data_IF_781144890292
#
_entry.id   IF_781144890292
#
_cell.length_a   1.000
_cell.length_b   1.000
_cell.length_c   1.000
_cell.angle_alpha   90.00
_cell.angle_beta   90.00
_cell.angle_gamma   90.00
#
_symmetry.space_group_name_H-M   'P 1'
#
loop_
_entity.id
_entity.type
_entity.pdbx_description
1 polymer ?
#
# COMPACT_ATOMS: atom_id res chain seq x y z
N UNK A 1 -17.79 -13.43 15.53
CA UNK A 1 -17.74 -11.89 16.49
C UNK A 1 -18.50 -10.71 15.96
N UNK A 2 -18.60 -9.91 17.44
CA UNK A 2 -19.27 -8.44 16.90
C UNK A 2 -18.16 -7.49 16.03
N UNK A 3 -17.87 -7.09 14.98
CA UNK A 3 -18.14 -6.19 14.67
C UNK A 3 -17.57 -4.76 14.90
N UNK A 4 -16.97 -3.58 15.79
CA UNK A 4 -16.98 -2.63 16.05
C UNK A 4 -16.70 -1.51 15.15
N UNK A 5 -17.36 -0.71 15.15
CA UNK A 5 -17.59 0.72 14.07
C UNK A 5 -16.61 1.88 15.15
N UNK A 6 -15.48 2.71 15.16
CA UNK A 6 -15.01 3.64 15.73
C UNK A 6 -14.72 4.54 14.61
N UNK A 7 -14.64 5.83 15.17
CA UNK A 7 -14.87 7.19 14.52
C UNK A 7 -14.10 7.57 15.32
N UNK A 8 -13.39 8.67 14.67
CA UNK A 8 -12.57 9.89 14.96
C UNK A 8 -11.94 11.04 13.81
N UNK A 9 -10.81 11.47 14.57
CA UNK A 9 -9.93 12.42 13.74
C UNK A 9 -8.52 12.03 13.94
N UNK A 10 -8.01 12.43 13.19
CA UNK A 10 -6.07 12.65 12.95
C UNK A 10 -5.94 13.96 12.43
N UNK A 11 -4.63 14.39 13.33
CA UNK A 11 -3.63 15.58 12.86
C UNK A 11 -2.69 15.60 12.23
N UNK A 12 -1.84 15.65 11.56
CA UNK A 12 -0.60 15.58 10.86
C UNK A 12 0.23 16.80 11.43
N UNK A 13 1.24 16.38 12.47
CA UNK A 13 2.35 17.40 13.50
C UNK A 13 3.47 17.35 12.73
N UNK A 14 4.13 17.00 11.82
CA UNK A 14 4.95 16.82 10.66
C UNK A 14 5.05 16.53 9.57
N UNK A 15 6.40 16.92 8.75
CA UNK A 15 6.18 16.31 7.29
C UNK A 15 7.22 16.68 6.74
N UNK A 16 8.26 15.39 6.37
CA UNK A 16 9.57 15.54 5.52
C UNK A 16 9.22 14.85 4.49
N UNK A 17 9.97 15.16 3.27
CA UNK A 17 9.65 14.63 2.33
C UNK A 17 11.12 14.78 1.19
N UNK A 18 11.49 13.65 0.86
CA UNK A 18 12.37 13.67 -0.07
C UNK A 18 12.13 12.28 -1.55
N UNK A 19 13.11 13.09 -2.81
CA UNK A 19 12.89 12.47 -3.97
C UNK A 19 13.72 10.95 -3.50
N UNK A 20 13.61 9.58 -4.19
CA UNK A 20 13.77 8.68 -4.47
C UNK A 20 14.53 8.36 -5.79
N UNK A 21 13.49 8.79 -6.92
CA UNK A 21 13.64 7.78 -8.10
C UNK A 21 13.10 9.86 -8.87
N UNK A 22 13.66 10.41 -9.17
CA UNK A 22 13.28 11.20 -10.00
C UNK A 22 14.38 11.88 -11.69
N UNK A 23 13.31 11.44 -12.77
CA UNK A 23 14.18 11.06 -13.75
C UNK A 23 13.45 11.93 -14.92
N UNK A 24 13.85 12.66 -15.34
CA UNK A 24 12.99 13.52 -16.29
C UNK A 24 12.51 12.53 -17.49
N UNK A 25 11.33 13.32 -17.61
CA UNK A 25 10.01 12.80 -18.17
C UNK A 25 9.23 11.66 -17.70
N UNK A 26 9.47 11.24 -16.52
CA UNK A 26 9.29 10.29 -15.61
C UNK A 26 8.12 10.99 -14.20
N UNK A 27 7.27 9.81 -13.85
CA UNK A 27 6.34 10.16 -12.83
C UNK A 27 7.66 10.43 -11.54
N UNK A 28 7.42 11.85 -10.56
CA UNK A 28 8.26 11.50 -9.31
C UNK A 28 7.86 10.71 -8.66
N UNK A 29 9.20 9.87 -8.20
CA UNK A 29 8.48 8.82 -6.88
C UNK A 29 9.24 9.62 -5.47
N UNK A 30 9.12 9.69 -4.67
CA UNK A 30 9.44 10.37 -3.10
C UNK A 30 8.28 9.56 -1.95
N UNK A 31 9.61 9.93 -0.88
CA UNK A 31 9.16 9.63 0.59
C UNK A 31 8.58 10.46 1.46
N UNK A 32 7.81 10.15 2.24
CA UNK A 32 7.38 11.09 3.02
C UNK A 32 7.30 10.27 4.63
N UNK A 33 7.92 11.44 5.62
CA UNK A 33 7.90 11.29 7.02
C UNK A 33 6.85 11.76 8.10
N UNK A 34 6.02 11.57 8.45
CA UNK A 34 5.17 12.02 9.24
C UNK A 34 5.12 11.85 10.72
N UNK A 35 4.41 12.64 11.57
CA UNK A 35 3.76 12.17 12.63
C UNK A 35 1.75 12.83 12.84
N UNK A 36 1.53 11.59 13.37
CA UNK A 36 -0.26 12.02 13.63
C UNK A 36 -0.22 12.35 14.70
N UNK A 37 -1.22 12.98 15.14
CA UNK A 37 -2.14 13.05 16.65
C UNK A 37 -4.04 12.68 16.44
N UNK A 38 -3.97 11.11 16.42
CA UNK A 38 -5.35 10.45 17.02
C UNK A 38 -6.38 11.39 17.96
N UNK A 39 -7.26 11.29 18.05
CA UNK A 39 -8.55 11.64 19.08
C UNK A 39 -10.14 11.36 17.98
N UNK A 40 -10.91 10.84 19.26
CA UNK A 40 -11.98 10.26 19.21
C UNK A 40 -11.88 8.63 20.12
N UNK A 41 -12.12 7.78 19.05
CA UNK A 41 -12.68 6.14 19.35
C UNK A 41 -11.21 5.70 19.60
N UNK A 42 -10.14 6.37 18.46
CA UNK A 42 -8.77 6.08 18.47
C UNK A 42 -8.46 7.34 19.23
N UNK A 43 -6.88 7.01 20.20
CA UNK A 43 -6.14 8.32 20.67
C UNK A 43 -4.83 7.36 21.17
N UNK A 44 -4.02 8.82 20.39
CA UNK A 44 -2.43 8.46 20.48
C UNK A 44 -1.85 9.07 19.33
N UNK A 45 -0.40 8.58 19.05
CA UNK A 45 0.44 9.12 18.51
C UNK A 45 0.67 8.17 16.99
N UNK A 46 0.40 8.49 15.92
CA UNK A 46 0.96 7.99 14.63
C UNK A 46 2.15 8.21 13.88
N UNK A 47 2.69 6.99 13.55
CA UNK A 47 4.18 7.30 12.74
C UNK A 47 4.15 6.79 11.46
N UNK A 48 4.52 7.18 10.35
CA UNK A 48 4.22 7.50 9.24
C UNK A 48 5.25 6.90 8.39
N UNK A 49 5.66 6.26 7.32
CA UNK A 49 6.44 6.35 6.23
C UNK A 49 5.50 6.29 5.36
N UNK A 50 5.54 6.96 3.97
CA UNK A 50 4.85 6.68 2.74
C UNK A 50 5.74 7.06 1.79
N UNK A 51 5.09 6.33 0.87
CA UNK A 51 5.73 6.61 -0.61
C UNK A 51 4.79 7.08 -1.64
N UNK A 52 4.85 8.34 -2.54
CA UNK A 52 3.93 8.66 -3.34
C UNK A 52 4.54 8.96 -4.80
N UNK A 53 3.64 8.64 -5.10
CA UNK A 53 3.97 8.80 -6.95
C UNK A 53 3.21 9.60 -7.51
N UNK A 54 3.95 11.05 -8.19
CA UNK A 54 3.46 12.05 -8.85
C UNK A 54 2.97 11.91 -10.25
N UNK A 55 1.26 11.69 -10.32
CA UNK A 55 1.18 11.71 -11.44
C UNK A 55 0.71 12.68 -12.48
N UNK A 56 0.62 12.61 -13.75
CA UNK A 56 0.72 13.79 -14.28
C UNK A 56 -0.46 14.42 -14.81
N UNK A 57 -1.60 14.14 -13.96
CA UNK A 57 -2.89 14.63 -13.97
C UNK A 57 -3.07 15.75 -12.72
N UNK A 58 -1.86 15.78 -12.29
CA UNK A 58 -1.53 16.15 -10.83
C UNK A 58 -2.06 15.73 -9.24
N UNK A 59 -2.56 14.67 -9.75
CA UNK A 59 -2.85 13.87 -8.15
C UNK A 59 -1.86 12.88 -7.68
N UNK A 60 -1.60 12.63 -6.68
CA UNK A 60 -0.34 11.78 -6.07
C UNK A 60 -0.97 10.38 -5.63
N UNK A 61 -0.84 9.45 -5.75
CA UNK A 61 -0.88 8.01 -5.49
C UNK A 61 -0.30 7.69 -4.55
N UNK A 62 -0.94 7.28 -3.61
CA UNK A 62 0.26 6.82 -2.13
C UNK A 62 -0.07 5.61 -1.98
N UNK A 63 0.84 4.90 -1.07
CA UNK A 63 1.12 3.93 0.27
C UNK A 63 1.86 4.08 1.53
N UNK A 64 0.97 4.08 2.49
CA UNK A 64 2.00 4.17 3.48
C UNK A 64 1.97 2.74 5.32
N UNK A 65 2.48 2.80 5.68
CA UNK A 65 2.89 2.30 7.00
C UNK A 65 2.52 3.26 8.32
N UNK A 66 1.73 2.90 8.83
CA UNK A 66 1.27 3.78 10.11
C UNK A 66 1.54 2.93 11.20
N UNK A 67 2.28 3.17 12.33
CA UNK A 67 2.14 2.76 13.56
C UNK A 67 1.55 3.71 14.20
N UNK A 68 0.46 3.43 15.17
CA UNK A 68 -0.15 4.03 16.00
C UNK A 68 0.15 3.03 17.76
N UNK A 69 0.30 3.98 17.99
CA UNK A 69 0.49 3.73 19.78
C UNK A 69 -0.43 4.45 20.54
N UNK A 70 -1.04 3.77 21.24
CA UNK A 70 -2.60 4.71 21.93
C UNK A 70 -3.48 3.81 22.57
N UNK A 71 -4.59 4.14 22.49
CA UNK A 71 -5.88 3.26 22.87
C UNK A 71 -7.02 3.14 21.85
N UNK A 72 -7.34 2.50 21.84
CA UNK A 72 -8.53 1.85 20.53
C UNK A 72 -9.54 1.00 22.01
N UNK A 73 -10.68 2.41 21.88
CA UNK A 73 -12.00 1.96 22.82
C UNK A 73 -10.76 2.12 24.27
N UNK A 74 -10.99 1.42 24.86
CA UNK A 74 -10.50 1.02 26.83
C UNK A 74 -9.47 0.24 25.83
N UNK A 75 -8.78 -0.05 25.33
CA UNK A 75 -7.59 -1.17 25.57
C UNK A 75 -6.37 -0.55 24.61
N UNK A 76 -5.01 -0.43 25.51
CA UNK A 76 -3.66 0.47 25.28
C UNK A 76 -3.11 -0.93 24.74
N UNK A 77 -2.19 -0.21 23.72
CA UNK A 77 -1.24 -0.80 22.76
C UNK A 77 -0.55 -0.03 21.51
N UNK A 78 -0.56 -1.27 20.66
CA UNK A 78 0.15 -0.50 19.54
C UNK A 78 -0.55 -0.95 18.43
N UNK A 79 -0.30 -0.81 16.99
CA UNK A 79 -0.66 -1.91 15.62
C UNK A 79 -0.26 -0.97 14.66
N UNK A 80 -0.11 -1.37 13.31
CA UNK A 80 0.42 -0.96 12.12
C UNK A 80 -0.68 -0.85 11.41
N UNK A 81 -1.03 0.27 10.35
CA UNK A 81 -1.73 0.52 9.33
C UNK A 81 -1.23 0.57 7.91
N UNK A 82 -1.63 -0.53 7.45
CA UNK A 82 -1.53 0.01 5.76
C UNK A 82 -2.44 1.13 5.30
N UNK A 83 -1.71 2.06 4.26
CA UNK A 83 -2.73 3.22 3.97
C UNK A 83 -2.41 2.81 2.25
N UNK A 84 -3.74 3.02 1.30
CA UNK A 84 -3.37 3.08 0.18
C UNK A 84 -4.50 3.95 -0.51
N UNK A 85 -3.90 4.98 -1.12
CA UNK A 85 -4.90 6.53 -1.42
C UNK A 85 -4.36 7.48 -2.28
N UNK A 86 -5.34 8.04 -2.70
CA UNK A 86 -4.95 8.87 -3.79
C UNK A 86 -5.44 10.34 -2.97
N UNK A 87 -3.77 11.83 -3.39
CA UNK A 87 -4.34 13.27 -3.48
C UNK A 87 -4.70 13.84 -4.26
N UNK A 88 -5.84 14.85 -4.43
CA UNK A 88 -5.76 15.27 -5.77
C UNK A 88 -5.56 16.66 -5.27
N UNK A 89 -4.68 17.24 -5.41
CA UNK A 89 -3.52 18.64 -5.16
C UNK A 89 -4.49 19.60 -5.42
N UNK A 90 -5.11 19.79 -6.62
CA UNK A 90 -6.05 20.95 -7.23
C UNK A 90 -7.02 20.65 -6.80
N UNK A 91 -7.70 19.99 -6.00
CA UNK A 91 -8.97 19.66 -5.36
C UNK A 91 -9.34 20.12 -4.21
N UNK A 92 -7.40 19.47 -3.62
CA UNK A 92 -7.66 19.51 -1.70
C UNK A 92 -7.97 18.12 -1.14
N UNK A 93 -8.63 17.25 -1.68
CA UNK A 93 -9.00 15.78 -1.32
C UNK A 93 -8.28 15.26 -1.34
N UNK A 94 -8.32 14.12 -0.17
CA UNK A 94 -7.94 13.39 0.06
C UNK A 94 -8.37 12.18 0.30
N UNK A 95 -8.22 10.88 -0.22
CA UNK A 95 -8.80 9.14 0.52
C UNK A 95 -7.88 8.21 0.47
N UNK A 96 -7.87 7.62 1.32
CA UNK A 96 -7.08 6.26 1.69
C UNK A 96 -8.37 5.39 2.42
N UNK A 97 -7.93 3.89 2.20
CA UNK A 97 -8.36 2.94 2.64
C UNK A 97 -7.08 2.27 3.97
N UNK A 98 -7.51 1.91 4.59
CA UNK A 98 -6.77 1.39 6.01
C UNK A 98 -7.15 -0.58 5.70
N UNK A 99 -5.78 -0.90 6.20
CA UNK A 99 -5.82 -2.47 6.65
C UNK A 99 -4.98 -2.45 7.99
N UNK A 100 -5.67 -3.05 9.13
CA UNK A 100 -4.98 -3.54 10.00
C UNK A 100 -4.00 -4.04 9.76
N UNK A 101 -2.53 -3.88 9.72
CA UNK A 101 -1.56 -5.62 9.29
C UNK A 101 -1.59 -6.35 10.35
N UNK A 102 -2.22 -7.53 9.76
CA UNK A 102 -2.32 -8.99 10.47
C UNK A 102 -1.02 -8.98 11.62
N UNK A 103 -1.21 -9.45 12.78
CA UNK A 103 -0.08 -9.93 13.75
C UNK A 103 0.25 -8.49 14.11
N UNK A 104 -0.26 -7.21 13.92
CA UNK A 104 0.63 -6.33 14.30
C UNK A 104 0.05 -5.96 15.84
N UNK A 105 -1.00 -6.03 16.24
CA UNK A 105 -1.43 -5.69 17.48
C UNK A 105 -0.70 -6.14 18.47
N UNK A 106 -0.31 -4.90 19.74
CA UNK A 106 0.95 -5.47 20.69
C UNK A 106 0.14 -4.53 22.10
N UNK A 107 0.18 -5.08 23.01
CA UNK A 107 0.03 -4.48 24.71
C UNK A 107 -1.49 -5.57 24.40
N UNK A 108 -2.52 -4.69 24.81
CA UNK A 108 -4.11 -5.16 24.97
C UNK A 108 -4.89 -4.99 23.94
N UNK A 109 -3.81 -4.90 22.38
CA UNK A 109 -4.48 -4.78 21.33
C UNK A 109 -4.07 -5.94 20.15
N UNK A 110 -3.08 -7.01 21.10
CA UNK A 110 -3.29 -8.45 20.46
C UNK A 110 -4.27 -8.93 20.04
N UNK A 111 -4.69 -9.37 18.54
CA UNK A 111 -5.83 -10.07 17.58
C UNK A 111 -6.21 -8.92 17.14
N UNK A 112 -5.89 -7.69 16.94
CA UNK A 112 -6.71 -6.81 16.48
C UNK A 112 -6.31 -7.31 15.17
N UNK A 113 -8.52 -6.41 14.45
CA UNK A 113 -8.04 -6.96 13.09
C UNK A 113 -9.23 -5.59 12.46
N UNK A 114 -8.91 -5.19 11.82
CA UNK A 114 -9.72 -4.34 11.09
C UNK A 114 -9.56 -3.48 9.77
N UNK A 115 -10.49 -2.77 8.99
CA UNK A 115 -10.35 -2.04 8.09
C UNK A 115 -10.69 -0.42 8.07
N UNK A 116 -10.74 0.35 7.21
CA UNK A 116 -11.23 1.24 7.59
C UNK A 116 -10.70 2.49 6.33
N UNK A 117 -10.62 4.15 6.64
CA UNK A 117 -10.17 4.75 6.21
C UNK A 117 -10.51 6.23 6.12
N UNK A 118 -10.21 6.96 5.48
CA UNK A 118 -10.66 8.49 5.47
C UNK A 118 -10.85 8.79 4.43
N UNK A 119 -11.61 9.90 4.18
CA UNK A 119 -12.00 11.27 3.24
C UNK A 119 -11.63 12.58 3.60
N UNK A 120 -10.38 13.84 2.88
CA UNK A 120 -10.35 14.61 3.58
C UNK A 120 -10.77 15.36 2.48
N UNK A 121 -11.20 16.63 2.96
CA UNK A 121 -11.86 17.91 1.61
C UNK A 121 -11.12 18.91 2.93
N UNK A 122 -9.79 20.10 2.16
CA UNK A 122 -9.36 20.92 3.18
C UNK A 122 -10.65 22.28 3.28
N UNK A 123 -11.27 22.03 2.28
CA UNK A 123 -12.73 23.25 2.72
C UNK A 123 -13.53 22.91 3.55
N UNK A 124 -13.82 21.67 3.71
CA UNK A 124 -14.85 20.90 4.87
C UNK A 124 -14.16 20.68 6.28
N UNK A 125 -12.80 20.01 6.35
CA UNK A 125 -12.52 19.70 7.14
C UNK A 125 -11.21 20.15 7.71
N UNK A 126 -10.49 21.51 7.17
CA UNK A 126 -9.70 22.25 7.49
C UNK A 126 -7.91 21.56 7.98
N UNK A 127 -7.50 21.05 9.24
CA UNK A 127 -6.28 20.91 9.22
C UNK A 127 -6.80 19.23 10.21
N UNK A 128 -7.98 18.79 10.61
CA UNK A 128 -8.13 17.58 10.88
C UNK A 128 -8.48 16.56 9.84
N UNK A 129 -8.26 15.33 9.98
CA UNK A 129 -8.98 14.35 9.05
C UNK A 129 -9.85 13.76 9.59
N UNK A 130 -11.00 13.29 9.37
CA UNK A 130 -11.88 12.46 10.05
C UNK A 130 -11.79 10.77 9.63
N UNK A 131 -12.00 9.88 10.23
CA UNK A 131 -11.93 8.51 9.74
C UNK A 131 -12.60 7.32 10.29
N UNK A 132 -12.97 6.32 9.63
CA UNK A 132 -13.81 5.59 10.64
C UNK A 132 -12.63 3.69 10.64
N UNK A 133 -13.10 3.04 11.53
CA UNK A 133 -12.39 1.80 11.61
C UNK A 133 -13.31 1.31 12.18
N UNK A 134 -13.61 0.31 11.58
CA UNK A 134 -14.37 -1.22 11.35
C UNK A 134 -13.44 -2.39 11.91
N UNK A 135 -13.42 -2.69 12.99
CA UNK A 135 -12.34 -3.86 14.08
C UNK A 135 -13.25 -4.55 14.43
N UNK A 136 -12.04 -5.80 15.05
CA UNK A 136 -12.56 -6.59 15.82
C UNK A 136 -11.48 -7.31 16.72
N UNK A 137 -11.37 -7.49 17.28
CA UNK A 137 -10.03 -8.21 18.53
C UNK A 137 -10.80 -9.41 18.91
N UNK A 138 -9.97 -10.34 17.90
CA UNK A 138 -9.64 -12.03 18.72
C UNK A 138 -9.11 -11.96 19.63
N UNK A 139 -9.56 -12.85 20.66
CA UNK A 139 -8.82 -13.15 21.81
C UNK A 139 -7.82 -13.79 21.40
N UNK A 140 -6.93 -14.29 21.71
CA UNK A 140 -6.08 -15.10 21.53
C UNK A 140 -6.06 -16.77 21.23
N UNK A 141 -5.90 -16.99 19.94
CA UNK A 141 -6.67 -18.46 20.13
C UNK A 141 -6.08 -19.38 20.79
N UNK A 142 -7.25 -20.58 21.63
CA UNK A 142 -6.70 -21.85 21.50
C UNK A 142 -7.40 -22.67 20.48
N UNK A 143 -6.74 -23.40 19.56
CA UNK A 143 -6.94 -24.17 18.62
C UNK A 143 -8.27 -24.25 17.58
N UNK A 144 -8.54 -23.04 16.98
CA UNK A 144 -9.84 -22.92 16.02
C UNK A 144 -9.13 -23.09 14.98
N UNK A 145 -9.26 -24.07 13.73
CA UNK A 145 -8.96 -23.31 12.13
C UNK A 145 -10.44 -23.16 11.87
N UNK A 146 -10.37 -22.12 10.88
CA UNK A 146 -10.82 -21.65 9.45
C UNK A 146 -12.09 -20.52 10.15
N UNK A 147 -11.56 -18.76 9.52
CA UNK A 147 -12.92 -18.45 8.79
C UNK A 147 -11.76 -17.59 7.82
N UNK A 148 -12.42 -18.46 6.48
CA UNK A 148 -11.65 -17.97 5.14
C UNK A 148 -12.74 -16.79 4.91
N UNK A 149 -11.52 -15.64 4.45
CA UNK A 149 -12.28 -14.65 3.69
C UNK A 149 -11.38 -13.43 3.82
N UNK A 150 -10.34 -13.87 2.38
CA UNK A 150 -9.70 -12.45 2.23
C UNK A 150 -10.30 -10.83 1.81
N UNK A 151 -10.57 -10.29 2.21
CA UNK A 151 -11.21 -8.91 1.72
C UNK A 151 -10.44 -8.82 0.36
N UNK A 152 -11.31 -8.90 -0.58
CA UNK A 152 -10.46 -8.39 -1.92
C UNK A 152 -10.30 -6.61 -2.03
N UNK A 153 -8.73 -5.95 -1.87
CA UNK A 153 -9.33 -4.60 -1.45
C UNK A 153 -9.39 -4.15 -3.00
N UNK A 154 -10.17 -3.89 -3.63
CA UNK A 154 -10.86 -3.62 -5.17
C UNK A 154 -10.89 -2.31 -5.15
N UNK A 155 -9.63 -2.20 -5.74
CA UNK A 155 -9.22 -0.93 -6.28
C UNK A 155 -9.72 -1.39 -7.86
N UNK A 156 -10.85 -0.64 -8.41
CA UNK A 156 -11.31 -0.95 -9.72
C UNK A 156 -11.55 0.20 -10.35
N UNK A 157 -9.91 0.68 -10.66
CA UNK A 157 -9.99 2.22 -12.10
C UNK A 157 -9.54 1.89 -13.33
N UNK A 158 -10.32 0.19 -13.24
CA UNK A 158 -9.96 -0.05 -14.97
C UNK A 158 -11.34 -0.26 -15.41
N UNK A 159 -12.21 0.47 -15.46
CA UNK A 159 -13.14 1.60 -15.74
C UNK A 159 -14.07 0.26 -16.83
N UNK A 160 -14.13 -0.33 -16.52
CA UNK A 160 -14.90 -1.21 -18.10
C UNK A 160 -13.91 -2.01 -19.26
N UNK A 161 -12.92 -1.53 -19.21
CA UNK A 161 -12.00 -1.95 -19.92
C UNK A 161 -11.79 -3.16 -20.67
N UNK A 162 -11.97 -3.89 -21.50
CA UNK A 162 -11.46 -4.91 -22.16
C UNK A 162 -9.73 -4.73 -21.93
N UNK A 163 -9.80 -5.86 -20.59
CA UNK A 163 -8.23 -6.19 -20.37
C UNK A 163 -7.75 -7.30 -21.73
N UNK A 164 -6.15 -7.40 -21.50
CA UNK A 164 -5.52 -8.10 -22.23
C UNK A 164 -4.85 -8.56 -21.08
N UNK A 165 -4.32 -10.02 -20.91
CA UNK A 165 -3.53 -10.95 -19.99
C UNK A 165 -2.34 -10.66 -20.36
N UNK A 166 -1.71 -10.74 -19.93
CA UNK A 166 -0.08 -11.14 -19.71
C UNK A 166 0.28 -12.47 -18.99
N UNK A 167 1.87 -12.89 -19.25
CA UNK A 167 2.96 -13.98 -18.36
C UNK A 167 3.86 -13.36 -18.55
N UNK A 168 4.49 -13.14 -17.60
CA UNK A 168 5.94 -12.67 -17.67
C UNK A 168 6.91 -13.48 -16.62
N UNK A 169 7.81 -13.94 -16.63
CA UNK A 169 8.96 -14.57 -15.48
C UNK A 169 9.68 -13.07 -15.30
N UNK A 170 10.12 -13.03 -13.87
CA UNK A 170 10.58 -11.95 -13.02
C UNK A 170 12.11 -13.27 -11.98
N UNK A 171 13.01 -12.33 -12.18
CA UNK A 171 14.39 -12.90 -11.04
C UNK A 171 14.48 -11.69 -10.58
N UNK A 172 14.70 -11.34 -9.20
CA UNK A 172 15.59 -10.81 -8.38
C UNK A 172 16.89 -10.38 -7.85
N UNK A 173 16.99 -9.37 -8.65
CA UNK A 173 18.52 -9.31 -8.77
C UNK A 173 19.25 -8.81 -8.06
N UNK A 174 18.46 -8.01 -6.25
CA UNK A 174 19.12 -6.87 -5.88
C UNK A 174 18.09 -7.00 -4.51
N UNK A 175 18.49 -6.99 -3.30
CA UNK A 175 17.49 -6.45 -2.18
C UNK A 175 18.47 -5.65 -1.24
N UNK A 176 18.20 -4.81 -0.79
CA UNK A 176 18.77 -3.57 -0.05
C UNK A 176 17.77 -3.17 0.89
N UNK A 177 18.04 -3.68 2.35
CA UNK A 177 16.91 -3.47 3.37
C UNK A 177 17.52 -2.71 4.89
N UNK A 178 16.29 -1.74 5.21
CA UNK A 178 17.12 -0.67 6.32
C UNK A 178 16.23 -1.12 7.28
N UNK A 179 16.24 -1.51 8.49
CA UNK A 179 15.04 -1.20 9.56
C UNK A 179 14.74 -0.13 9.67
N UNK A 180 13.63 0.55 10.22
CA UNK A 180 12.96 1.94 9.99
C UNK A 180 12.24 2.01 11.78
N UNK A 181 11.80 0.99 12.24
CA UNK A 181 11.28 0.94 13.96
C UNK A 181 11.63 -0.70 14.24
N UNK A 182 11.75 -1.06 15.21
CA UNK A 182 12.26 -2.32 15.88
C UNK A 182 11.86 -1.78 17.83
N UNK A 183 10.61 -1.71 17.65
CA UNK A 183 10.23 -1.62 19.36
C UNK A 183 10.60 -3.26 20.17
N UNK A 184 10.56 -2.77 21.46
CA UNK A 184 10.59 -4.09 22.58
C UNK A 184 9.30 -5.01 21.93
N UNK A 185 8.38 -4.59 22.20
CA UNK A 185 7.36 -5.46 21.47
C UNK A 185 5.93 -4.87 20.62
N UNK A 186 5.87 -5.72 19.99
CA UNK A 186 4.76 -4.91 18.35
C UNK A 186 5.72 -5.19 16.89
N UNK A 187 5.02 -5.56 15.91
CA UNK A 187 6.47 -5.82 14.57
C UNK A 187 7.60 -5.20 13.84
N UNK A 188 8.31 -5.58 13.77
CA UNK A 188 9.52 -4.55 13.02
C UNK A 188 8.80 -3.66 11.78
N UNK A 189 9.61 -2.92 11.44
CA UNK A 189 9.09 -2.09 10.25
C UNK A 189 10.39 -2.33 9.93
N UNK A 190 10.47 -2.31 8.32
CA UNK A 190 11.89 -1.69 7.45
C UNK A 190 11.45 -1.31 6.38
N UNK A 191 12.62 -0.96 5.69
CA UNK A 191 12.53 -0.31 3.94
C UNK A 191 13.55 -1.69 3.10
N UNK A 192 13.02 -1.76 2.18
CA UNK A 192 13.86 -2.35 0.78
C UNK A 192 13.60 -1.59 -0.48
N UNK A 193 15.03 -1.68 -0.97
CA UNK A 193 14.70 -1.32 -2.28
C UNK A 193 14.95 -2.52 -2.86
N UNK A 194 14.75 -3.01 -4.12
CA UNK A 194 14.56 -4.20 -5.03
C UNK A 194 14.48 -3.96 -6.16
N UNK A 195 15.43 -4.84 -6.73
CA UNK A 195 15.54 -4.88 -8.24
C UNK A 195 15.34 -6.24 -9.11
N UNK A 196 14.56 -6.14 -10.26
CA UNK A 196 14.26 -7.36 -10.58
C UNK A 196 14.35 -7.14 -12.34
N UNK A 197 14.46 -8.52 -12.88
CA UNK A 197 14.81 -8.67 -14.82
C UNK A 197 13.12 -9.50 -14.56
N UNK A 198 12.65 -8.83 -16.07
CA UNK A 198 11.35 -9.38 -16.39
C UNK A 198 11.61 -10.23 -17.52
N UNK A 199 10.97 -11.25 -18.31
CA UNK A 199 11.44 -12.17 -19.44
C UNK A 199 9.63 -12.35 -19.83
N UNK A 200 9.46 -12.54 -20.91
CA UNK A 200 8.01 -13.01 -21.58
C UNK A 200 7.71 -11.73 -22.67
N UNK A 201 6.43 -11.93 -22.15
CA UNK A 201 5.35 -10.79 -22.54
C UNK A 201 5.59 -9.18 -22.07
N UNK A 202 6.42 -9.19 -20.98
CA UNK A 202 6.81 -8.01 -20.64
C UNK A 202 8.61 -8.44 -20.18
N UNK A 203 9.81 -7.79 -21.36
CA UNK A 203 11.19 -7.70 -21.16
C UNK A 203 11.68 -6.36 -20.35
N UNK A 204 12.36 -6.32 -19.42
CA UNK A 204 12.96 -5.25 -19.29
C UNK A 204 13.24 -5.33 -17.50
N UNK A 205 13.65 -4.02 -16.58
CA UNK A 205 13.98 -4.34 -15.51
C UNK A 205 12.84 -3.15 -14.80
N UNK A 206 13.17 -3.67 -13.76
CA UNK A 206 12.80 -2.46 -12.31
C UNK A 206 13.18 -2.67 -10.93
N UNK A 207 13.13 -1.17 -10.61
CA UNK A 207 13.26 -0.65 -8.97
C UNK A 207 12.42 -0.54 -7.89
N UNK A 208 12.19 -0.79 -7.28
CA UNK A 208 10.88 -1.03 -6.26
C UNK A 208 11.55 -0.40 -5.14
N UNK A 209 10.97 0.21 -4.51
CA UNK A 209 10.93 0.89 -2.98
C UNK A 209 9.85 0.09 -2.42
N UNK A 210 10.22 -0.92 -1.39
CA UNK A 210 8.72 -1.37 -0.05
C UNK A 210 8.94 -0.74 1.29
N UNK A 211 7.93 -0.75 1.88
CA UNK A 211 8.02 -0.66 3.37
C UNK A 211 6.84 -2.48 3.83
N UNK A 212 7.87 -2.64 5.08
CA UNK A 212 7.70 -4.00 5.42
C UNK A 212 7.37 -3.68 6.73
N UNK A 213 6.31 -4.66 7.11
CA UNK A 213 5.85 -5.27 8.54
C UNK A 213 5.80 -6.57 8.98
N UNK A 214 6.60 -7.05 10.06
CA UNK A 214 7.08 -8.81 9.71
C UNK A 214 6.44 -8.51 11.57
N UNK A 215 5.38 -9.49 11.72
CA UNK A 215 4.81 -9.47 13.01
C UNK A 215 5.49 -10.92 13.41
N UNK A 216 5.72 -10.66 15.01
CA UNK A 216 6.27 -12.26 15.80
C UNK A 216 5.75 -13.54 15.41
N UNK A 217 4.20 -13.58 14.99
CA UNK A 217 3.72 -14.80 14.63
C UNK A 217 3.92 -15.37 13.02
N UNK A 218 5.24 -14.14 12.31
CA UNK A 218 5.18 -14.91 10.75
C UNK A 218 4.23 -14.32 9.94
N UNK A 219 3.16 -13.36 10.72
CA UNK A 219 1.91 -12.55 9.83
C UNK A 219 3.14 -11.40 8.97
N UNK A 220 2.84 -10.95 8.39
CA UNK A 220 3.59 -10.33 7.39
C UNK A 220 2.80 -9.33 6.48
N UNK A 221 2.72 -7.97 6.47
CA UNK A 221 2.34 -6.85 5.60
C UNK A 221 3.41 -6.29 4.52
N UNK A 222 2.92 -5.82 3.39
CA UNK A 222 4.34 -4.97 2.47
C UNK A 222 3.21 -3.92 1.58
N UNK A 223 3.99 -3.18 1.21
CA UNK A 223 3.47 -1.97 0.56
C UNK A 223 4.52 -1.55 -0.36
N UNK A 224 4.62 -0.52 -1.51
CA UNK A 224 5.41 -0.29 -2.10
C UNK A 224 5.28 0.15 -3.84
N UNK A 225 5.93 0.69 -4.12
CA UNK A 225 6.31 1.41 -5.73
C UNK A 225 7.36 1.23 -6.05
N UNK A 226 7.15 0.44 -7.41
CA UNK A 226 8.16 -0.35 -8.27
C UNK A 226 7.97 0.85 -9.52
N UNK A 227 9.31 0.99 -10.33
CA UNK A 227 9.20 1.59 -11.65
C UNK A 227 9.53 0.30 -12.11
N UNK A 228 8.92 0.06 -13.41
CA UNK A 228 9.15 -0.55 -14.71
C UNK A 228 9.39 -0.36 -15.94
N UNK A 229 10.73 -0.62 -16.36
CA UNK A 229 11.26 0.20 -17.89
C UNK A 229 12.04 -1.10 -18.77
N UNK A 230 11.06 -0.74 -19.70
CA UNK A 230 11.05 -2.27 -20.74
C UNK A 230 10.17 -1.96 -22.11
N UNK A 231 9.44 -3.08 -22.44
CA UNK A 231 8.79 -3.06 -23.49
C UNK A 231 7.92 -4.09 -22.89
N UNK A 232 6.71 -3.91 -23.24
CA UNK A 232 5.44 -4.78 -22.80
C UNK A 232 4.67 -5.06 -24.11
N UNK A 233 4.40 -6.07 -24.67
CA UNK A 233 3.90 -6.80 -25.58
C UNK A 233 4.28 -5.64 -26.58
N UNK A 234 5.93 -5.83 -27.13
CA UNK A 234 6.08 -4.62 -28.33
C UNK A 234 6.14 -3.19 -27.92
N UNK A 235 5.52 -2.55 -27.15
CA UNK A 235 5.76 -1.41 -26.91
C UNK A 235 6.45 -1.05 -25.75
N UNK A 236 7.19 -0.07 -26.38
CA UNK A 236 8.77 0.22 -24.99
C UNK A 236 8.19 1.85 -24.28
N UNK A 237 8.39 2.01 -23.22
CA UNK A 237 8.12 2.86 -22.05
C UNK A 237 8.83 2.56 -20.93
N UNK A 238 8.11 3.21 -20.13
CA UNK A 238 8.22 2.60 -18.52
C UNK A 238 6.81 3.05 -17.83
N UNK A 239 6.77 2.14 -16.35
CA UNK A 239 5.01 2.45 -15.82
C UNK A 239 5.79 2.22 -14.31
N UNK A 240 4.72 2.61 -13.15
CA UNK A 240 4.65 2.78 -12.17
C UNK A 240 3.47 1.40 -11.44
N UNK A 241 4.01 0.42 -10.71
CA UNK A 241 3.10 -0.34 -10.41
C UNK A 241 3.15 -0.11 -8.76
N UNK A 242 1.71 0.20 -7.82
CA UNK A 242 2.05 0.12 -6.77
C UNK A 242 1.36 -1.51 -6.14
N UNK A 243 1.98 -1.50 -4.98
CA UNK A 243 1.90 -2.94 -4.39
C UNK A 243 1.04 -2.46 -2.66
N UNK A 244 0.26 -3.53 -2.24
CA UNK A 244 -0.28 -3.31 -1.23
C UNK A 244 -0.48 -5.17 -0.71
N UNK A 245 0.03 -5.97 0.42
CA UNK A 245 -0.46 -7.21 0.49
C UNK A 245 0.05 -7.50 1.77
N UNK A 246 -0.54 -8.70 2.16
CA UNK A 246 -0.47 -9.35 3.74
C UNK A 246 -0.39 -10.33 3.32
N UNK A 247 -0.12 -11.29 4.55
CA UNK A 247 0.03 -12.90 4.49
C UNK A 247 -0.11 -12.83 6.19
N UNK A 248 -0.79 -14.12 6.88
CA UNK A 248 -1.15 -14.45 7.97
C UNK A 248 -2.05 -15.72 7.48
N UNK A 249 -2.47 -16.83 8.53
CA UNK A 249 -2.62 -17.56 8.72
C UNK A 249 -4.38 -17.27 8.09
N UNK A 250 -5.06 -16.39 8.31
CA UNK A 250 -6.46 -15.97 7.92
C UNK A 250 -6.92 -14.80 6.32
N UNK A 251 -5.22 -14.45 6.38
CA UNK A 251 -5.45 -13.46 4.86
C UNK A 251 -3.98 -13.55 4.31
N UNK A 252 -3.80 -14.01 2.92
CA UNK A 252 -3.08 -14.04 2.18
C UNK A 252 -3.78 -13.32 0.76
N UNK A 253 -2.90 -12.48 0.17
CA UNK A 253 -3.08 -12.18 -0.91
C UNK A 253 -2.37 -10.25 -0.85
N UNK A 254 -3.02 -9.60 -2.04
CA UNK A 254 -2.84 -7.87 -2.11
C UNK A 254 -3.01 -7.62 -3.74
N UNK A 255 -3.34 -6.08 -3.56
CA UNK A 255 -3.82 -5.85 -4.79
C UNK A 255 -2.35 -4.64 -5.28
N UNK A 256 -2.05 -5.24 -6.96
CA UNK A 256 -1.85 -4.50 -7.53
C UNK A 256 -1.90 -4.11 -9.00
N UNK A 257 -1.37 -2.77 -8.88
CA UNK A 257 -1.99 -2.24 -10.01
C UNK A 257 -1.05 -1.12 -10.68
N UNK A 258 -1.56 -0.66 -12.25
CA UNK A 258 -0.76 0.38 -12.85
C UNK A 258 -0.93 2.01 -12.31
N UNK A 259 -0.17 2.21 -11.94
CA UNK A 259 -0.57 3.65 -10.87
C UNK A 259 -1.19 4.85 -12.62
N UNK A 260 -2.42 5.00 -11.86
CA UNK A 260 -2.92 5.98 -13.47
C UNK A 260 -1.73 7.27 -13.93
N UNK A 261 -1.81 7.55 -15.56
CA UNK A 261 -0.79 8.15 -15.47
C UNK A 261 0.77 7.95 -15.47
N UNK A 262 0.62 7.10 -15.00
CA UNK A 262 2.66 6.45 -14.83
C UNK A 262 3.26 6.05 -15.63
N UNK A 263 2.86 5.61 -16.96
CA UNK A 263 3.30 5.32 -18.34
C UNK A 263 4.25 6.41 -19.39
N UNK A 264 4.78 6.36 -19.55
CA UNK A 264 5.85 6.71 -20.70
C UNK A 264 5.92 6.11 -22.00
N UNK A 265 6.29 6.90 -22.78
CA UNK A 265 6.66 6.82 -24.65
C UNK A 265 5.63 5.22 -25.51
N UNK A 266 5.81 4.56 -25.64
CA UNK A 266 4.49 4.02 -26.14
C UNK A 266 3.66 3.27 -25.40
N UNK A 267 3.87 3.30 -23.85
CA UNK A 267 3.07 3.10 -22.97
C UNK A 267 2.08 4.06 -22.10
N UNK A 268 1.94 5.00 -22.89
CA UNK A 268 0.91 5.69 -22.85
C UNK A 268 -0.16 5.38 -22.59
N UNK A 269 -1.65 5.77 -21.67
CA UNK A 269 -2.25 5.67 -21.59
C UNK A 269 -2.18 4.10 -20.77
N UNK A 270 -1.50 3.19 -20.22
CA UNK A 270 -1.75 2.14 -19.83
C UNK A 270 -2.32 2.22 -18.52
N UNK A 271 -2.91 0.79 -18.10
CA UNK A 271 -4.03 0.54 -16.84
C UNK A 271 -3.72 -0.86 -16.74
N UNK A 272 -3.65 -0.85 -15.35
CA UNK A 272 -3.90 -2.60 -15.07
C UNK A 272 -3.70 -3.33 -14.00
N UNK A 273 -3.95 -4.41 -13.58
CA UNK A 273 -4.08 -5.18 -12.18
C UNK A 273 -2.76 -6.42 -12.91
N UNK A 274 -2.38 -5.69 -11.89
CA UNK A 274 -0.55 -7.00 -11.91
C UNK A 274 -0.90 -7.84 -11.14
N UNK A 275 -0.10 -9.18 -10.94
CA UNK A 275 0.57 -10.12 -9.57
C UNK A 275 1.46 -10.23 -9.64
N UNK A 276 1.98 -10.69 -8.47
CA UNK A 276 3.24 -11.52 -8.47
C UNK A 276 3.44 -12.59 -7.69
N UNK A 277 3.31 -13.44 -7.87
CA UNK A 277 3.49 -14.86 -7.77
C UNK A 277 5.22 -15.28 -7.06
N UNK A 278 5.57 -15.99 -6.20
CA UNK A 278 6.71 -16.18 -6.23
C UNK A 278 6.92 -17.93 -5.26
N UNK A 279 6.95 -18.70 -5.87
CA UNK A 279 6.79 -20.01 -5.03
C UNK A 279 8.45 -20.69 -4.86
N UNK A 280 8.39 -21.71 -4.81
CA UNK A 280 9.80 -22.77 -4.72
C UNK A 280 10.10 -23.30 -6.24
N UNK A 281 9.40 -22.92 -7.10
CA UNK A 281 9.19 -22.99 -8.65
C UNK A 281 9.11 -22.57 -9.71
N UNK A 282 8.50 -21.16 -9.51
CA UNK A 282 8.61 -20.22 -10.32
C UNK A 282 8.53 -18.68 -9.15
N UNK A 283 8.93 -17.86 -10.28
CA UNK A 283 8.40 -16.24 -9.99
C UNK A 283 8.02 -15.62 -11.42
N UNK A 284 6.48 -15.47 -10.79
CA UNK A 284 5.46 -14.83 -12.28
C UNK A 284 5.40 -13.70 -11.71
N UNK A 285 5.43 -12.67 -12.94
CA UNK A 285 4.52 -11.75 -13.01
C UNK A 285 2.94 -11.67 -14.35
N UNK A 286 2.23 -11.11 -13.72
CA UNK A 286 1.35 -11.28 -14.29
C UNK A 286 0.39 -9.79 -14.74
N UNK A 287 0.10 -9.55 -16.05
CA UNK A 287 -0.80 -8.34 -15.94
C UNK A 287 -1.85 -8.27 -16.72
N UNK A 288 -2.63 -7.92 -16.38
CA UNK A 288 -4.30 -7.90 -17.26
C UNK A 288 -3.96 -6.27 -17.32
N UNK A 289 -3.70 -5.49 -18.84
CA UNK A 289 -3.97 -4.43 -19.07
C UNK A 289 -4.80 -4.14 -20.22
N UNK A 290 -4.96 -2.54 -20.19
CA UNK A 290 -5.55 -1.75 -20.99
C UNK A 290 -4.79 -0.93 -21.58
N UNK A 291 -5.30 -0.02 -22.67
CA UNK A 291 -4.80 1.16 -23.04
C UNK A 291 -6.31 2.27 -22.67
N UNK A 292 -6.01 3.30 -22.62
CA UNK A 292 -7.71 4.08 -22.31
C UNK A 292 -7.12 4.45 -23.98
N UNK A 293 -8.14 5.22 -24.83
CA UNK A 293 -8.27 5.82 -26.07
C UNK A 293 -7.98 6.96 -25.78
N UNK A 294 -6.73 7.41 -26.43
CA UNK A 294 -6.70 9.07 -26.60
C UNK A 294 -8.08 9.43 -27.08
N UNK A 295 -8.89 10.54 -26.37
CA UNK A 295 -9.91 11.36 -27.02
C UNK A 295 -9.55 11.96 -27.98
N UNK A 296 -10.21 11.84 -29.15
CA UNK A 296 -10.93 12.15 -30.43
C UNK A 296 -11.41 13.35 -30.35
#
# INVERSE_FOLDING_TARGET
MMTIHATGQFEAKSWTEQPFDEIDGRPKLSRGVMTNAFSGDITGEGRVEALMAYRADGAISFVSLERVTGQVGDRTGSFVLQHSGVFELNQGTARATWLVTPGSGAGDLRGLRGQGGYRWDRQRDGQTTPFTLDYEVEPPAADVATARNGAELSYSETGGLKLTPTRSTFEITGWDQTPLDEPAAGPKLARATVKKIFRGDLEGESSAELLLCQADDGSAGYIGLERVVGRLAGRTGSFVVQHNAVRSDAAQGGTWFVVPGSATGELRGLRGRAEYRHDEHEAVFTLDYAFEQEGV
#
